data_IF_664118552360
#
_entry.id   IF_664118552360
#
_cell.length_a   1.000
_cell.length_b   1.000
_cell.length_c   1.000
_cell.angle_alpha   90.00
_cell.angle_beta   90.00
_cell.angle_gamma   90.00
#
_symmetry.space_group_name_H-M   'P 1'
#
loop_
_entity.id
_entity.type
_entity.pdbx_description
1 polymer ?
#
# COMPACT_ATOMS: atom_id res chain seq x y z
N UNK A 1 13.39 -3.48 -22.12
CA UNK A 1 13.37 -3.23 -20.35
C UNK A 1 14.63 -2.87 -19.89
N UNK A 2 15.30 -1.99 -19.70
CA UNK A 2 16.82 -1.63 -19.47
C UNK A 2 17.36 -2.88 -17.75
N UNK A 3 18.51 -3.64 -17.58
CA UNK A 3 18.13 -4.47 -16.93
C UNK A 3 18.40 -4.11 -15.45
N UNK A 4 18.90 -2.66 -15.06
CA UNK A 4 18.93 -1.73 -13.93
C UNK A 4 17.25 -1.20 -13.36
N UNK A 5 16.53 -1.74 -14.39
CA UNK A 5 15.29 -1.71 -13.60
C UNK A 5 14.19 -2.42 -13.38
N UNK A 6 14.86 -3.72 -13.75
CA UNK A 6 14.29 -4.64 -13.18
C UNK A 6 15.06 -5.32 -12.23
N UNK A 7 16.31 -5.04 -11.87
CA UNK A 7 17.13 -5.28 -10.02
C UNK A 7 16.75 -4.40 -9.51
N UNK A 8 16.30 -3.45 -9.85
CA UNK A 8 15.22 -2.35 -9.07
C UNK A 8 14.17 -2.13 -8.19
N UNK A 9 13.06 -3.44 -9.13
CA UNK A 9 11.81 -3.62 -9.02
C UNK A 9 12.23 -4.93 -7.98
N UNK A 10 13.00 -5.68 -8.51
CA UNK A 10 13.43 -7.50 -7.79
C UNK A 10 14.04 -6.88 -5.96
N UNK A 11 14.94 -6.20 -6.21
CA UNK A 11 14.91 -5.37 -4.54
C UNK A 11 13.99 -4.57 -3.86
N UNK A 12 13.03 -3.96 -4.49
CA UNK A 12 12.24 -3.11 -3.92
C UNK A 12 11.00 -4.36 -3.53
N UNK A 13 10.75 -5.27 -3.96
CA UNK A 13 9.88 -6.36 -3.89
C UNK A 13 10.46 -7.20 -2.39
N UNK A 14 11.69 -7.70 -2.58
CA UNK A 14 12.80 -8.31 -1.86
C UNK A 14 12.50 -7.30 0.00
N UNK A 15 12.33 -6.19 -0.68
CA UNK A 15 12.75 -5.33 0.49
C UNK A 15 11.20 -4.98 1.38
N UNK A 16 9.89 -5.08 0.64
CA UNK A 16 9.15 -5.06 0.66
C UNK A 16 8.22 -6.46 1.83
N UNK A 17 8.68 -8.01 1.24
CA UNK A 17 8.38 -8.72 1.87
C UNK A 17 9.18 -8.99 3.26
N UNK A 18 10.49 -8.47 2.86
CA UNK A 18 11.16 -8.46 4.17
C UNK A 18 10.63 -7.27 5.51
N UNK A 19 10.10 -6.69 5.25
CA UNK A 19 9.33 -5.45 6.24
C UNK A 19 8.16 -6.39 6.27
N UNK A 20 7.26 -7.36 5.51
CA UNK A 20 6.15 -7.61 6.08
C UNK A 20 6.68 -8.55 7.18
N UNK A 21 8.09 -9.38 6.65
CA UNK A 21 8.03 -10.70 7.70
C UNK A 21 8.74 -9.78 8.74
N UNK A 22 9.32 -8.94 9.52
CA UNK A 22 9.28 -8.12 10.35
C UNK A 22 8.31 -7.80 11.42
N UNK A 23 7.78 -7.64 10.57
CA UNK A 23 6.30 -6.91 11.20
C UNK A 23 5.90 -8.12 11.59
N UNK A 24 5.59 -8.83 11.01
CA UNK A 24 5.42 -10.58 12.19
C UNK A 24 6.27 -10.62 12.99
N UNK A 25 7.15 -10.92 12.46
CA UNK A 25 8.61 -11.42 14.16
C UNK A 25 8.73 -10.41 15.06
N UNK A 26 8.33 -9.35 14.76
CA UNK A 26 8.59 -8.14 16.01
C UNK A 26 7.21 -8.55 17.29
N UNK A 27 6.09 -9.19 17.10
CA UNK A 27 5.28 -9.79 18.10
C UNK A 27 5.95 -10.83 18.60
N UNK A 28 6.43 -12.05 17.55
CA UNK A 28 7.19 -13.38 18.14
C UNK A 28 8.24 -13.12 18.88
N UNK A 29 9.24 -12.00 18.90
CA UNK A 29 10.36 -11.50 19.70
C UNK A 29 9.92 -11.46 20.95
N UNK A 30 8.92 -10.17 20.80
CA UNK A 30 8.10 -9.94 22.37
C UNK A 30 7.80 -10.87 22.66
N UNK A 31 6.81 -11.78 22.33
CA UNK A 31 6.51 -12.77 23.41
C UNK A 31 7.51 -13.55 24.40
N UNK A 32 8.26 -13.87 23.54
CA UNK A 32 9.91 -14.62 23.78
C UNK A 32 10.66 -14.16 24.69
N UNK A 33 10.37 -12.63 25.37
CA UNK A 33 11.17 -11.29 25.76
C UNK A 33 12.59 -11.31 25.06
N UNK A 34 12.65 -11.06 23.69
CA UNK A 34 13.86 -11.34 23.39
C UNK A 34 14.00 -10.00 23.04
N UNK A 35 14.03 -8.55 23.55
CA UNK A 35 13.85 -7.01 23.13
C UNK A 35 15.38 -7.09 22.55
N UNK A 36 16.42 -7.32 22.24
CA UNK A 36 17.22 -7.64 21.13
C UNK A 36 17.22 -8.00 19.70
N UNK A 37 16.42 -8.94 19.55
CA UNK A 37 15.28 -9.39 18.75
C UNK A 37 14.53 -8.28 17.96
N UNK A 38 14.00 -7.81 18.55
CA UNK A 38 13.51 -6.66 18.69
C UNK A 38 13.50 -5.59 18.02
N UNK A 39 14.28 -5.06 18.64
CA UNK A 39 15.35 -3.87 18.06
C UNK A 39 15.75 -3.72 16.96
N UNK A 40 16.44 -4.82 16.91
CA UNK A 40 16.98 -5.37 15.53
C UNK A 40 16.03 -5.55 14.33
N UNK A 41 14.71 -5.97 14.22
CA UNK A 41 13.71 -6.52 13.36
C UNK A 41 12.97 -5.01 13.25
N UNK A 42 13.12 -4.35 14.23
CA UNK A 42 12.87 -2.71 14.03
C UNK A 42 13.71 -2.04 13.10
N UNK A 43 14.73 -1.61 13.31
CA UNK A 43 15.91 -1.41 11.96
C UNK A 43 15.46 -1.69 10.94
N UNK A 44 15.52 -3.25 10.76
CA UNK A 44 15.48 -3.74 9.45
C UNK A 44 14.55 -2.95 9.03
N UNK A 45 13.15 -3.58 9.72
CA UNK A 45 11.52 -2.77 9.09
C UNK A 45 11.81 -1.30 8.78
N UNK A 46 12.00 -0.29 9.68
CA UNK A 46 12.42 0.87 9.39
C UNK A 46 13.15 0.84 8.02
N UNK A 47 14.50 0.73 7.95
CA UNK A 47 15.55 0.50 6.28
C UNK A 47 14.62 -0.15 5.38
N UNK A 48 14.14 -0.87 5.74
CA UNK A 48 12.95 -1.56 4.19
C UNK A 48 11.97 -0.78 4.13
N UNK A 49 11.40 0.21 4.84
CA UNK A 49 10.27 0.86 4.45
C UNK A 49 11.27 2.29 4.06
N UNK A 50 11.96 3.23 4.36
CA UNK A 50 12.81 4.20 3.74
C UNK A 50 13.16 3.61 2.40
N UNK A 51 13.67 2.63 2.70
CA UNK A 51 14.40 2.32 0.88
C UNK A 51 13.04 2.10 -0.10
N UNK A 52 11.84 1.50 0.07
CA UNK A 52 10.61 1.23 -0.52
C UNK A 52 10.27 2.62 -0.64
N UNK A 53 10.24 3.41 0.09
CA UNK A 53 9.52 5.10 -0.41
C UNK A 53 10.45 5.85 -1.12
N UNK A 54 12.19 5.81 -0.50
CA UNK A 54 12.98 6.44 -1.52
C UNK A 54 12.78 6.10 -2.86
N UNK A 55 12.84 4.80 -3.30
CA UNK A 55 12.39 3.85 -4.73
C UNK A 55 11.25 4.80 -5.53
N UNK A 56 10.53 4.57 -4.13
CA UNK A 56 9.02 5.36 -5.00
C UNK A 56 8.80 6.69 -5.56
N UNK A 57 9.69 7.46 -4.40
CA UNK A 57 9.68 9.16 -4.68
C UNK A 57 10.68 9.16 -5.88
N UNK A 58 12.02 8.13 -6.39
CA UNK A 58 12.55 8.51 -7.27
C UNK A 58 11.55 8.04 -8.63
N UNK A 59 11.06 7.04 -8.55
CA UNK A 59 10.53 6.61 -9.90
C UNK A 59 9.01 7.72 -10.37
N UNK A 60 8.47 8.30 -9.14
CA UNK A 60 7.58 9.48 -9.05
C UNK A 60 8.28 10.93 -9.87
N UNK A 61 9.21 11.13 -9.43
CA UNK A 61 10.44 11.81 -10.35
C UNK A 61 10.59 11.95 -11.67
N UNK A 62 11.15 10.70 -12.27
CA UNK A 62 11.43 10.09 -13.08
C UNK A 62 10.15 10.18 -14.68
N UNK A 63 9.33 9.77 -13.70
CA UNK A 63 7.33 9.67 -14.52
C UNK A 63 7.05 11.17 -14.75
N UNK A 64 7.70 12.26 -13.64
CA UNK A 64 7.12 13.46 -14.01
C UNK A 64 7.98 14.09 -14.70
N UNK A 65 9.31 14.02 -14.93
CA UNK A 65 10.18 14.27 -15.91
C UNK A 65 9.98 13.98 -17.45
N UNK A 66 9.55 12.67 -17.52
CA UNK A 66 8.61 12.03 -18.60
C UNK A 66 7.85 12.54 -19.25
N UNK A 67 6.95 12.95 -18.30
CA UNK A 67 5.31 13.80 -18.57
C UNK A 67 5.94 15.18 -19.50
N UNK A 68 6.87 15.97 -19.06
CA UNK A 68 7.33 17.46 -19.20
C UNK A 68 7.96 17.53 -20.70
N UNK A 69 8.56 16.27 -21.13
CA UNK A 69 8.83 15.57 -22.71
C UNK A 69 8.20 15.20 -23.64
N UNK A 70 6.65 15.73 -23.49
CA UNK A 70 5.93 15.04 -23.90
C UNK A 70 5.10 16.32 -24.85
N UNK A 71 5.23 15.83 -26.09
CA UNK A 71 4.00 17.66 -26.79
C UNK A 71 2.84 17.95 -26.10
N UNK A 72 2.56 19.10 -26.16
CA UNK A 72 1.62 19.53 -25.53
C UNK A 72 0.10 18.61 -25.48
N UNK A 73 -0.04 18.28 -26.65
CA UNK A 73 -1.22 17.74 -27.20
C UNK A 73 -0.94 16.19 -26.58
N UNK A 74 -0.13 15.79 -26.31
CA UNK A 74 -0.33 14.09 -25.85
C UNK A 74 -0.05 14.35 -24.36
N UNK A 75 -0.17 14.93 -23.51
CA UNK A 75 -0.29 14.89 -22.53
C UNK A 75 -1.31 14.89 -21.83
N UNK A 76 -1.52 13.51 -21.12
CA UNK A 76 -2.52 13.08 -20.42
C UNK A 76 -2.80 14.56 -19.66
N UNK A 77 -4.48 14.74 -19.99
CA UNK A 77 -5.28 15.59 -18.87
C UNK A 77 -5.12 15.59 -17.38
N UNK A 78 -4.52 16.63 -17.00
CA UNK A 78 -4.09 16.83 -15.56
C UNK A 78 -5.17 16.54 -14.83
N UNK A 79 -4.90 14.91 -14.27
CA UNK A 79 -5.95 14.82 -13.14
C UNK A 79 -5.49 15.99 -12.00
N UNK A 80 -6.62 16.78 -11.79
CA UNK A 80 -6.60 17.59 -10.70
C UNK A 80 -7.10 16.35 -9.60
N UNK A 81 -5.85 16.24 -8.11
CA UNK A 81 -6.38 15.07 -7.19
C UNK A 81 -7.55 15.77 -6.99
N UNK A 82 -9.13 15.65 -7.11
CA UNK A 82 -10.09 16.42 -6.50
C UNK A 82 -10.25 16.33 -5.15
N UNK A 83 -9.51 15.58 -4.19
CA UNK A 83 -9.15 15.25 -2.60
C UNK A 83 -7.67 15.81 -2.61
N UNK A 84 -7.53 16.36 -1.29
CA UNK A 84 -6.06 16.30 -0.87
C UNK A 84 -5.73 15.18 -0.19
N UNK A 85 -4.33 14.42 -0.44
CA UNK A 85 -3.50 13.58 0.03
C UNK A 85 -3.74 13.14 0.98
N UNK A 86 -4.21 13.90 2.18
CA UNK A 86 -4.68 13.96 3.87
C UNK A 86 -5.73 12.88 4.06
N UNK A 87 -6.61 13.08 3.00
CA UNK A 87 -7.93 12.35 3.46
C UNK A 87 -7.46 11.23 3.04
N UNK A 88 -6.63 10.35 2.50
CA UNK A 88 -5.82 8.88 2.10
C UNK A 88 -5.11 8.36 3.86
N UNK A 89 -4.82 9.11 4.42
CA UNK A 89 -4.04 8.81 5.78
C UNK A 89 -4.78 8.81 6.34
N UNK A 90 -5.35 9.30 6.79
CA UNK A 90 -6.89 9.33 8.12
C UNK A 90 -7.53 8.75 7.08
N UNK A 91 -8.20 8.08 6.31
CA UNK A 91 -9.33 7.14 6.02
C UNK A 91 -7.93 5.79 6.53
N UNK A 92 -7.10 5.76 6.21
CA UNK A 92 -5.83 4.42 6.30
C UNK A 92 -5.76 3.85 7.83
N UNK A 93 -5.65 5.13 8.31
CA UNK A 93 -5.67 4.97 9.88
C UNK A 93 -6.89 4.53 10.34
N UNK A 94 -7.70 4.96 10.51
CA UNK A 94 -9.74 4.78 10.07
C UNK A 94 -9.20 2.88 10.01
N UNK A 95 -9.10 2.60 8.61
CA UNK A 95 -9.37 1.25 8.93
C UNK A 95 -8.53 0.51 9.43
N UNK A 96 -6.92 0.69 9.82
CA UNK A 96 -5.81 0.39 10.72
C UNK A 96 -7.04 0.22 12.04
N UNK A 97 -7.42 0.89 12.51
CA UNK A 97 -8.05 0.92 14.35
C UNK A 97 -9.09 0.04 14.34
N UNK A 98 -9.93 0.35 13.08
CA UNK A 98 -10.98 -0.79 12.82
C UNK A 98 -10.84 -1.62 12.58
N UNK A 99 -9.61 -2.44 12.32
CA UNK A 99 -9.67 -3.76 11.83
C UNK A 99 -8.58 -4.39 13.12
N UNK A 100 -7.62 -3.38 14.15
CA UNK A 100 -6.76 -3.61 15.01
C UNK A 100 -7.85 -4.04 16.50
N UNK A 101 -8.71 -3.40 16.41
CA UNK A 101 -9.99 -3.62 17.64
C UNK A 101 -10.64 -4.89 17.43
N UNK A 102 -11.05 -4.91 16.25
CA UNK A 102 -11.79 -6.32 16.09
C UNK A 102 -11.16 -7.41 16.15
N UNK A 103 -10.10 -7.74 15.61
CA UNK A 103 -8.81 -8.27 15.46
C UNK A 103 -8.45 -8.67 16.72
N UNK A 104 -8.01 -7.76 17.75
CA UNK A 104 -7.47 -7.70 19.12
C UNK A 104 -9.32 -8.60 20.02
N UNK A 105 -10.18 -7.47 20.15
CA UNK A 105 -11.32 -8.48 20.81
C UNK A 105 -11.31 -9.78 20.18
N UNK A 106 -11.42 -10.05 18.80
CA UNK A 106 -11.80 -11.83 18.55
C UNK A 106 -10.87 -12.55 19.04
N UNK A 107 -9.44 -12.07 19.38
CA UNK A 107 -8.43 -13.07 19.06
C UNK A 107 -8.41 -12.97 21.16
N UNK A 108 -9.10 -11.99 22.34
CA UNK A 108 -9.47 -12.27 23.37
C UNK A 108 -10.75 -12.89 23.72
N UNK A 109 -11.36 -12.92 23.07
CA UNK A 109 -12.66 -13.52 23.48
C UNK A 109 -13.02 -14.43 22.74
N UNK A 110 -12.75 -14.96 21.54
CA UNK A 110 -12.48 -16.34 20.71
C UNK A 110 -11.55 -16.81 20.83
N UNK A 111 -10.58 -17.10 21.09
CA UNK A 111 -9.33 -17.64 20.30
C UNK A 111 -8.84 -17.68 21.84
N UNK A 112 -8.81 -16.97 23.44
CA UNK A 112 -8.69 -16.99 24.26
C UNK A 112 -7.46 -16.27 24.46
N UNK A 113 -6.16 -15.86 23.21
CA UNK A 113 -5.09 -15.41 23.46
C UNK A 113 -4.74 -14.40 24.36
N UNK A 114 -3.87 -14.52 25.41
CA UNK A 114 -3.56 -13.20 26.42
C UNK A 114 -2.51 -12.33 26.11
N UNK A 115 -2.68 -10.96 26.45
CA UNK A 115 -2.60 -9.67 26.10
C UNK A 115 -1.50 -9.78 25.20
N UNK A 116 -0.31 -10.56 25.62
CA UNK A 116 1.29 -9.66 25.09
C UNK A 116 0.70 -10.34 23.50
N UNK A 117 0.61 -11.71 23.05
CA UNK A 117 0.84 -12.62 21.77
C UNK A 117 -0.54 -11.85 21.04
N UNK A 118 -1.71 -11.13 21.91
CA UNK A 118 -2.89 -10.82 20.63
C UNK A 118 -2.43 -9.44 20.09
N UNK A 119 -1.78 -8.74 20.97
CA UNK A 119 -1.55 -6.86 20.85
C UNK A 119 -1.05 -7.41 19.34
N UNK A 120 0.23 -8.58 19.44
CA UNK A 120 1.25 -8.82 18.74
C UNK A 120 0.72 -8.98 16.95
N UNK A 121 -0.05 -9.82 17.17
CA UNK A 121 -1.17 -10.77 16.02
C UNK A 121 -1.61 -9.51 15.72
N UNK A 122 -2.99 -8.79 16.40
CA UNK A 122 -3.51 -7.79 16.23
C UNK A 122 -3.36 -6.85 15.38
N UNK A 123 -2.21 -6.36 15.80
CA UNK A 123 -1.19 -5.44 14.66
C UNK A 123 -0.87 -5.51 13.36
N UNK A 124 -0.12 -6.67 13.04
CA UNK A 124 -0.17 -7.49 11.86
C UNK A 124 -1.58 -7.63 10.99
N UNK A 125 -2.25 -8.50 11.26
CA UNK A 125 -3.49 -8.87 10.69
C UNK A 125 -4.36 -7.59 9.99
N UNK A 126 -4.51 -6.58 11.45
CA UNK A 126 -4.79 -5.11 10.91
C UNK A 126 -4.13 -4.30 10.28
N UNK A 127 -2.97 -4.44 9.97
CA UNK A 127 -2.16 -3.95 8.87
C UNK A 127 -2.77 -4.13 7.36
N UNK A 128 -2.47 -6.24 7.30
CA UNK A 128 -2.47 -6.73 6.31
C UNK A 128 -4.04 -6.64 6.32
N UNK A 129 -5.19 -6.24 6.48
CA UNK A 129 -6.44 -6.30 6.50
C UNK A 129 -7.03 -4.55 5.92
N UNK A 130 -6.02 -3.89 6.58
CA UNK A 130 -6.01 -2.28 5.91
C UNK A 130 -5.94 -1.91 4.94
N UNK A 131 -4.67 -2.77 4.52
CA UNK A 131 -3.38 -2.07 3.05
C UNK A 131 -4.70 -3.15 2.38
N UNK A 132 -4.75 -4.13 2.73
CA UNK A 132 -6.50 -5.28 1.39
C UNK A 132 -7.58 -4.11 1.47
N UNK A 133 -8.40 -3.77 2.18
CA UNK A 133 -9.32 -2.41 2.29
C UNK A 133 -9.08 -1.12 1.36
N UNK A 134 -8.17 -0.77 1.51
CA UNK A 134 -7.54 0.76 0.80
C UNK A 134 -7.66 0.20 -0.47
N UNK A 135 -6.48 -1.00 -0.76
CA UNK A 135 -6.10 -0.93 -2.27
C UNK A 135 -7.57 -2.04 -3.02
N UNK A 136 -8.53 -2.37 -2.02
CA UNK A 136 -9.77 -3.06 -2.95
C UNK A 136 -10.54 -1.77 -3.15
N UNK A 137 -10.66 -0.94 -2.19
CA UNK A 137 -11.41 0.85 -2.90
C UNK A 137 -10.75 1.02 -3.65
N UNK A 138 -9.52 1.22 -3.88
CA UNK A 138 -9.22 2.04 -5.10
C UNK A 138 -9.26 1.14 -6.77
N UNK A 139 -9.55 -0.33 -6.43
CA UNK A 139 -9.29 -1.24 -7.31
C UNK A 139 -10.99 -1.10 -7.74
N UNK A 140 -12.10 -0.78 -7.36
CA UNK A 140 -13.73 -1.15 -7.33
C UNK A 140 -13.68 0.77 -7.83
N UNK A 141 -13.10 1.55 -7.55
CA UNK A 141 -13.09 2.74 -7.98
C UNK A 141 -12.61 3.13 -9.36
N UNK A 142 -11.70 2.03 -10.10
CA UNK A 142 -11.31 2.19 -11.25
C UNK A 142 -12.16 1.17 -11.78
N UNK A 143 -12.49 0.19 -12.16
CA UNK A 143 -13.50 -0.34 -12.42
C UNK A 143 -15.44 0.08 -12.44
N UNK A 144 -15.39 0.85 -11.81
CA UNK A 144 -16.66 1.95 -11.74
C UNK A 144 -16.42 3.15 -13.00
N UNK A 145 -15.55 3.64 -12.66
CA UNK A 145 -14.76 4.88 -14.02
C UNK A 145 -14.86 4.21 -15.12
N UNK A 146 -14.38 3.11 -15.32
CA UNK A 146 -13.84 2.49 -16.68
C UNK A 146 -15.46 1.81 -17.03
N UNK A 147 -16.57 1.69 -16.23
CA UNK A 147 -17.68 1.36 -16.71
C UNK A 147 -18.68 2.92 -17.31
N UNK A 148 -18.47 3.46 -16.10
CA UNK A 148 -18.75 5.09 -16.73
C UNK A 148 -18.30 5.86 -17.86
N UNK A 149 -17.15 5.34 -18.56
CA UNK A 149 -16.70 5.67 -19.65
C UNK A 149 -17.46 4.85 -20.81
N UNK A 150 -17.59 3.94 -20.90
CA UNK A 150 -17.84 2.85 -21.45
C UNK A 150 -19.37 3.00 -21.97
N UNK A 151 -20.42 3.33 -20.80
CA UNK A 151 -21.68 4.08 -21.07
C UNK A 151 -21.22 5.50 -21.70
N UNK A 152 -21.09 6.04 -21.59
CA UNK A 152 -20.76 8.15 -22.51
C UNK A 152 -20.04 7.83 -23.66
N UNK A 153 -19.89 6.62 -24.28
CA UNK A 153 -19.57 6.98 -25.49
C UNK A 153 -20.49 7.04 -26.69
N UNK A 154 -20.38 8.27 -27.48
CA UNK A 154 -21.52 8.12 -28.12
C UNK A 154 -21.54 7.36 -29.75
N UNK A 155 -22.39 6.49 -29.87
CA UNK A 155 -22.29 5.62 -30.89
C UNK A 155 -21.61 5.81 -31.69
N UNK A 156 -20.68 5.27 -32.51
CA UNK A 156 -19.99 4.94 -34.06
C UNK A 156 -20.18 5.37 -35.05
N UNK A 157 -20.27 7.26 -35.30
CA UNK A 157 -21.45 7.80 -36.20
C UNK A 157 -20.68 7.26 -37.56
N UNK A 158 -21.84 7.16 -38.48
CA UNK A 158 -21.71 6.96 -39.84
C UNK A 158 -20.19 7.18 -40.61
N UNK A 159 -19.75 5.59 -40.54
CA UNK A 159 -18.39 5.92 -41.60
C UNK A 159 -18.81 6.24 -42.99
N UNK A 160 -18.93 8.21 -43.51
CA UNK A 160 -18.96 8.11 -45.08
C UNK A 160 -17.60 7.87 -45.54
N UNK A 161 -17.71 7.24 -46.70
CA UNK A 161 -16.89 6.58 -47.00
C UNK A 161 -16.07 7.45 -47.87
#
# INVERSE_FOLDING_TARGET
MTGRRALTILVATVAATVAVLMLLLIPVSITLGRYANVLAEALILVACVAYVTRVMRADRRRSREALALLPPERRPERRVPRRPITFQVRETLLAFLVWFALVAAFNAFVVGLGPVPNVGIAIFAAFMLATLTVTGRHMMFRLTAEEDSDRGAPPPGPRLG
#
